data_IF_350710917008
#
_entry.id   IF_350710917008
#
_cell.length_a   1.000
_cell.length_b   1.000
_cell.length_c   1.000
_cell.angle_alpha   90.00
_cell.angle_beta   90.00
_cell.angle_gamma   90.00
#
_symmetry.space_group_name_H-M   'P 1'
#
loop_
_entity.id
_entity.type
_entity.pdbx_description
1 polymer ?
#
# COMPACT_ATOMS: atom_id res chain seq x y z
N UNK A 1 15.27 3.05 -4.64
CA UNK A 1 14.55 4.87 -5.04
C UNK A 1 15.61 6.11 -4.48
N UNK A 2 16.55 6.77 -5.47
CA UNK A 2 17.90 7.66 -5.26
C UNK A 2 17.04 9.12 -6.06
N UNK A 3 16.89 9.89 -5.08
CA UNK A 3 16.60 11.74 -5.77
C UNK A 3 17.10 12.34 -6.28
N UNK A 4 17.98 13.01 -7.43
CA UNK A 4 18.96 13.89 -7.64
C UNK A 4 19.10 14.88 -6.69
N UNK A 5 18.24 15.98 -5.90
CA UNK A 5 18.27 16.57 -4.61
C UNK A 5 17.22 16.51 -4.10
N UNK A 6 17.48 17.18 -3.03
CA UNK A 6 16.81 16.65 -1.50
C UNK A 6 15.39 17.81 -2.16
N UNK A 7 15.59 18.90 -2.86
CA UNK A 7 14.68 19.67 -3.39
C UNK A 7 13.75 19.28 -4.00
N UNK A 8 14.36 18.46 -4.65
CA UNK A 8 13.16 17.49 -6.06
C UNK A 8 12.50 16.42 -5.01
N UNK A 9 13.30 15.63 -4.11
CA UNK A 9 12.26 14.78 -2.83
C UNK A 9 11.20 15.81 -2.66
N UNK A 10 11.23 16.92 -1.52
CA UNK A 10 10.86 17.86 -1.11
C UNK A 10 9.15 17.36 -1.95
N UNK A 11 9.55 18.34 -3.28
CA UNK A 11 8.35 18.49 -3.74
C UNK A 11 7.39 17.46 -4.80
N UNK A 12 8.28 16.26 -4.53
CA UNK A 12 7.38 15.37 -5.08
C UNK A 12 6.56 15.19 -4.06
N UNK A 13 7.13 14.80 -2.63
CA UNK A 13 6.25 14.32 -1.36
C UNK A 13 4.97 15.94 -0.96
N UNK A 14 5.63 17.03 -1.22
CA UNK A 14 4.44 17.90 -0.80
C UNK A 14 3.43 18.24 -2.25
N UNK A 15 3.98 17.05 -2.95
CA UNK A 15 2.49 16.90 -4.26
C UNK A 15 1.82 15.84 -3.84
N UNK A 16 2.15 14.81 -3.24
CA UNK A 16 1.15 14.01 -3.14
C UNK A 16 1.85 13.09 -4.40
N UNK A 17 3.09 13.17 -4.81
CA UNK A 17 3.69 12.37 -5.98
C UNK A 17 4.33 10.82 -5.74
N UNK A 18 4.48 10.60 -4.57
CA UNK A 18 5.17 9.73 -3.65
C UNK A 18 4.01 8.63 -3.05
N UNK A 19 3.08 7.72 -3.43
CA UNK A 19 1.53 7.07 -2.87
C UNK A 19 2.27 5.95 -2.70
N UNK A 20 3.49 5.23 -2.63
CA UNK A 20 3.78 4.07 -1.67
C UNK A 20 4.64 4.09 -1.03
N UNK A 21 5.09 3.79 0.23
CA UNK A 21 5.93 3.72 1.35
C UNK A 21 6.57 2.48 1.48
N UNK A 22 7.86 2.32 1.91
CA UNK A 22 8.13 1.02 3.23
C UNK A 22 7.72 1.40 4.81
N UNK A 23 7.21 0.70 5.03
CA UNK A 23 6.93 1.37 6.41
C UNK A 23 7.43 0.32 7.96
N UNK A 24 8.17 0.91 8.82
CA UNK A 24 7.27 0.05 9.94
C UNK A 24 6.14 -0.82 10.67
N UNK A 25 6.75 -1.60 11.74
CA UNK A 25 5.87 -2.35 12.57
C UNK A 25 4.87 -1.49 12.50
N UNK A 26 4.75 -0.31 13.48
CA UNK A 26 3.62 0.87 13.48
C UNK A 26 2.90 1.79 12.22
N UNK A 27 3.50 1.07 11.25
CA UNK A 27 2.76 1.73 9.64
C UNK A 27 3.17 2.93 9.35
N UNK A 28 4.78 3.82 10.26
CA UNK A 28 5.08 4.92 10.13
C UNK A 28 6.16 4.13 8.37
N UNK A 29 6.48 5.38 7.56
CA UNK A 29 7.45 5.61 6.70
C UNK A 29 8.68 5.12 7.21
N UNK A 30 9.91 4.54 6.65
CA UNK A 30 10.95 3.97 7.39
C UNK A 30 11.70 4.15 6.74
N UNK A 31 13.38 4.14 6.73
CA UNK A 31 14.49 3.99 5.95
C UNK A 31 15.38 2.63 6.79
N UNK A 32 15.11 2.39 7.59
CA UNK A 32 16.04 1.25 8.41
C UNK A 32 15.93 0.09 7.75
N UNK A 33 17.22 -0.14 7.86
CA UNK A 33 16.99 -1.79 6.84
C UNK A 33 16.96 -3.29 8.33
N UNK A 34 16.17 -4.02 7.68
CA UNK A 34 15.51 -4.54 6.97
C UNK A 34 14.36 -4.24 6.05
N UNK A 35 13.49 -3.41 6.79
CA UNK A 35 12.48 -2.74 6.77
C UNK A 35 11.42 -1.71 5.36
N UNK A 36 13.22 -1.38 5.28
CA UNK A 36 13.33 -0.58 4.12
C UNK A 36 14.49 -1.23 2.87
N UNK A 37 14.14 -2.26 2.32
CA UNK A 37 15.35 -3.05 1.60
C UNK A 37 16.26 -2.17 0.79
N UNK A 38 16.03 -0.84 0.45
CA UNK A 38 17.11 -0.05 -0.62
C UNK A 38 17.10 1.35 -0.10
N UNK A 39 17.15 1.24 1.44
CA UNK A 39 17.31 2.82 1.76
C UNK A 39 16.53 3.98 1.53
N UNK A 40 15.97 3.63 1.07
CA UNK A 40 15.12 4.92 0.07
C UNK A 40 14.46 6.24 1.13
N UNK A 41 14.87 7.41 0.32
CA UNK A 41 14.91 8.55 1.87
C UNK A 41 13.04 8.65 1.73
N UNK A 42 12.45 8.77 2.71
CA UNK A 42 11.48 8.87 3.13
C UNK A 42 10.62 7.49 3.69
N UNK A 43 11.22 6.64 2.80
CA UNK A 43 10.28 5.08 2.89
C UNK A 43 10.37 5.08 1.25
N UNK A 44 10.15 6.03 0.41
CA UNK A 44 9.74 5.94 -0.92
C UNK A 44 9.77 4.85 -1.71
N UNK A 45 8.67 3.86 -2.00
CA UNK A 45 8.78 3.12 -2.68
C UNK A 45 8.24 2.93 -3.93
N UNK A 46 7.45 4.07 -4.51
CA UNK A 46 6.64 4.33 -5.47
C UNK A 46 6.53 5.68 -6.05
N UNK A 47 6.47 6.25 -7.24
CA UNK A 47 5.52 7.59 -7.81
C UNK A 47 5.29 7.48 -8.97
N UNK A 48 3.95 8.43 -8.96
CA UNK A 48 3.02 8.35 -9.88
C UNK A 48 3.17 10.01 -10.66
N UNK A 49 2.74 10.28 -11.88
CA UNK A 49 2.83 11.14 -12.68
C UNK A 49 1.45 11.97 -11.89
N UNK A 50 1.85 13.52 -12.35
CA UNK A 50 0.92 14.59 -11.86
C UNK A 50 -0.56 14.05 -11.88
N UNK A 51 -0.89 13.65 -13.36
CA UNK A 51 -2.04 13.44 -14.00
C UNK A 51 -2.54 11.91 -13.18
N UNK A 52 -1.94 10.93 -12.63
CA UNK A 52 -2.34 9.04 -12.00
C UNK A 52 -2.36 8.61 -12.63
N UNK A 53 -1.66 8.89 -14.26
CA UNK A 53 -2.07 7.72 -15.03
C UNK A 53 -0.59 6.81 -15.29
N UNK A 54 0.56 7.64 -14.73
CA UNK A 54 1.17 6.40 -14.83
C UNK A 54 2.20 6.12 -12.96
N UNK A 55 2.42 4.95 -13.07
CA UNK A 55 2.46 4.36 -11.43
C UNK A 55 4.13 3.81 -11.67
N UNK A 56 5.21 4.09 -11.32
CA UNK A 56 6.35 3.47 -11.22
C UNK A 56 6.87 2.86 -9.50
N UNK A 57 6.95 1.69 -9.51
CA UNK A 57 7.10 1.49 -8.31
C UNK A 57 7.95 0.15 -8.10
N UNK A 58 8.81 0.05 -6.79
CA UNK A 58 9.70 -0.52 -6.95
C UNK A 58 9.47 -1.82 -6.11
N UNK A 59 8.59 -2.31 -5.52
CA UNK A 59 7.96 -3.03 -5.45
C UNK A 59 7.43 -4.25 -6.36
N UNK A 60 7.25 -5.63 -6.18
CA UNK A 60 7.03 -6.33 -7.24
C UNK A 60 4.93 -6.75 -7.24
N UNK A 61 4.26 -6.19 -7.21
CA UNK A 61 3.19 -6.75 -6.99
C UNK A 61 2.20 -7.43 -7.77
N UNK A 62 2.70 -7.89 -8.82
CA UNK A 62 2.47 -8.90 -10.00
C UNK A 62 2.60 -10.43 -9.33
N UNK A 63 3.98 -10.23 -8.23
CA UNK A 63 4.16 -11.26 -7.50
C UNK A 63 3.12 -12.42 -6.57
N UNK A 64 2.28 -10.87 -6.32
CA UNK A 64 1.55 -11.31 -5.06
C UNK A 64 0.35 -10.91 -5.21
N UNK A 65 -0.25 -11.19 -6.32
CA UNK A 65 -1.66 -11.17 -6.96
C UNK A 65 -2.78 -12.46 -6.47
N UNK A 66 -2.12 -13.65 -6.16
CA UNK A 66 -2.96 -14.43 -5.62
C UNK A 66 -2.09 -14.54 -4.11
N UNK A 67 -3.02 -14.93 -3.12
CA UNK A 67 -2.83 -15.50 -1.94
C UNK A 67 -2.01 -16.39 -1.21
N UNK A 68 -1.69 -17.56 -2.29
CA UNK A 68 -0.89 -18.54 -1.94
C UNK A 68 0.81 -17.90 -2.72
N UNK A 69 0.87 -17.24 -3.18
CA UNK A 69 2.13 -16.56 -3.46
C UNK A 69 2.55 -15.60 -2.28
N UNK A 70 2.33 -15.50 -1.41
CA UNK A 70 2.63 -14.32 -0.31
C UNK A 70 3.38 -15.41 0.45
N UNK A 71 4.58 -14.98 0.95
CA UNK A 71 5.72 -15.60 1.65
C UNK A 71 4.62 -15.90 3.43
N UNK A 72 4.25 -15.09 3.75
CA UNK A 72 3.38 -15.09 5.10
C UNK A 72 1.78 -14.42 4.91
N UNK A 73 0.63 -14.68 5.38
CA UNK A 73 -0.47 -14.10 5.41
C UNK A 73 -0.52 -13.99 6.87
N UNK A 74 -1.10 -12.67 7.56
CA UNK A 74 -1.50 -12.80 8.25
C UNK A 74 -3.47 -13.40 8.61
N UNK A 75 -2.93 -13.90 9.88
CA UNK A 75 -4.89 -14.09 10.00
C UNK A 75 -5.96 -14.00 10.15
N UNK A 76 -6.09 -12.12 9.74
CA UNK A 76 -7.69 -11.55 9.19
C UNK A 76 -7.38 -11.88 7.55
N UNK A 77 -6.57 -11.96 6.59
CA UNK A 77 -6.68 -12.46 5.56
C UNK A 77 -7.04 -13.64 4.98
N UNK A 78 -7.44 -15.02 6.19
CA UNK A 78 -7.79 -16.15 5.65
C UNK A 78 -8.86 -16.34 5.23
N UNK A 79 -9.79 -15.37 5.26
CA UNK A 79 -11.33 -15.29 4.39
C UNK A 79 -11.32 -14.49 3.25
N UNK A 80 -10.00 -13.61 2.98
CA UNK A 80 -9.92 -13.17 1.42
C UNK A 80 -9.82 -14.10 0.70
N UNK A 81 -10.44 -14.38 -0.49
CA UNK A 81 -10.83 -14.84 -1.49
C UNK A 81 -9.14 -14.36 -3.20
N UNK A 82 -8.90 -12.89 -2.78
CA UNK A 82 -8.09 -12.60 -3.58
C UNK A 82 -7.06 -11.34 -2.95
N UNK A 83 -5.77 -11.19 -3.51
CA UNK A 83 -5.39 -10.18 -2.85
C UNK A 83 -5.65 -8.94 -2.82
N UNK A 84 -5.53 -8.13 -1.82
CA UNK A 84 -5.49 -6.45 -2.02
C UNK A 84 -4.73 -5.88 -3.35
N UNK A 85 -3.82 -6.60 -3.59
CA UNK A 85 -2.69 -5.85 -4.37
C UNK A 85 -3.19 -5.95 -5.59
N UNK A 86 -3.90 -7.29 -6.08
CA UNK A 86 -5.46 -7.70 -7.72
C UNK A 86 -5.85 -6.20 -7.57
N UNK A 87 -6.37 -4.99 -6.58
CA UNK A 87 -7.27 -4.57 -7.07
C UNK A 87 -6.09 -3.22 -8.17
N UNK A 88 -4.87 -3.40 -7.85
CA UNK A 88 -4.22 -2.32 -9.09
C UNK A 88 -4.29 -2.78 -10.71
N UNK A 89 -4.70 -3.62 -10.73
CA UNK A 89 -4.99 -4.10 -12.14
C UNK A 89 -6.48 -3.80 -12.41
N UNK A 90 -7.56 -4.45 -11.37
CA UNK A 90 -8.65 -4.27 -11.92
C UNK A 90 -9.31 -2.79 -11.42
N UNK A 91 -8.84 -2.07 -11.12
CA UNK A 91 -9.13 -0.40 -10.79
C UNK A 91 -8.95 0.29 -12.62
N UNK A 92 -8.74 0.08 -13.42
CA UNK A 92 -9.05 0.29 -14.61
C UNK A 92 -9.80 -0.11 -15.30
N UNK A 93 -10.12 -1.01 -14.54
CA UNK A 93 -11.50 -1.24 -15.36
C UNK A 93 -13.38 -0.94 -14.33
N UNK A 94 -12.89 -0.43 -13.22
CA UNK A 94 -13.84 0.10 -12.05
C UNK A 94 -14.10 1.74 -12.56
N UNK A 95 -14.46 2.01 -13.44
CA UNK A 95 -14.71 3.11 -13.39
C UNK A 95 -16.54 3.19 -13.27
N UNK A 96 -16.51 2.72 -11.61
CA UNK A 96 -18.12 2.95 -11.72
C UNK A 96 -18.47 1.89 -10.50
N UNK A 97 -19.08 2.46 -9.33
CA UNK A 97 -19.43 1.54 -8.10
C UNK A 97 -18.71 0.86 -7.47
N UNK A 98 -17.78 -0.35 -7.79
CA UNK A 98 -17.34 -1.45 -6.98
C UNK A 98 -16.11 -1.36 -6.68
N UNK A 99 -15.49 -0.34 -6.48
CA UNK A 99 -14.19 0.13 -5.71
C UNK A 99 -14.55 0.71 -4.81
N UNK A 100 -15.35 1.01 -3.96
CA UNK A 100 -15.65 1.32 -2.53
C UNK A 100 -16.13 0.58 -1.74
N UNK A 101 -16.70 -0.48 -2.47
CA UNK A 101 -17.49 -1.65 -1.55
C UNK A 101 -15.99 -2.76 -0.93
N UNK A 102 -15.03 -2.69 -1.59
CA UNK A 102 -13.98 -3.56 -1.35
C UNK A 102 -12.93 -2.72 0.15
N UNK A 103 -13.00 -1.21 -0.02
CA UNK A 103 -12.80 -0.54 1.09
C UNK A 103 -13.49 -0.77 2.22
N UNK A 104 -14.98 -0.39 2.19
CA UNK A 104 -15.59 -0.73 3.20
C UNK A 104 -15.87 -2.03 4.01
N UNK A 105 -16.06 -3.50 3.01
CA UNK A 105 -15.48 -4.15 4.03
C UNK A 105 -14.19 -4.62 5.16
N UNK A 106 -13.35 -3.03 5.45
CA UNK A 106 -12.58 -3.43 6.11
C UNK A 106 -13.29 -3.09 7.63
N UNK A 107 -14.65 -2.35 7.57
CA UNK A 107 -15.01 -2.11 8.81
C UNK A 107 -15.68 -3.21 9.88
N UNK A 108 -15.13 -4.16 10.24
CA UNK A 108 -15.73 -4.92 11.21
C UNK A 108 -16.34 -4.47 12.19
N UNK A 109 -17.56 -5.03 12.86
CA UNK A 109 -18.11 -4.36 14.13
C UNK A 109 -17.31 -4.63 15.05
N UNK A 110 -16.85 -3.29 15.99
CA UNK A 110 -16.96 -2.87 16.90
C UNK A 110 -17.63 -3.33 18.29
N UNK A 111 -17.17 -4.36 18.29
CA UNK A 111 -17.69 -5.45 19.55
C UNK A 111 -18.48 -4.34 20.85
N UNK A 112 -19.47 -4.39 21.28
CA UNK A 112 -19.96 -3.53 22.61
C UNK A 112 -19.27 -4.20 23.82
N UNK A 113 -18.39 -3.32 24.26
CA UNK A 113 -17.97 -3.59 26.20
C UNK A 113 -18.71 -4.83 26.84
N UNK A 114 -18.33 -6.03 26.85
CA UNK A 114 -19.31 -6.48 28.01
C UNK A 114 -18.66 -5.88 29.54
N UNK A 115 -19.92 -5.48 29.95
CA UNK A 115 -20.09 -5.07 31.59
C UNK A 115 -20.24 -6.30 32.15
N UNK A 116 -19.07 -6.15 33.12
CA UNK A 116 -18.83 -7.45 34.26
C UNK A 116 -20.27 -7.10 34.96
N UNK A 117 -20.54 -8.92 35.15
CA UNK A 117 -21.47 -9.09 36.32
C UNK A 117 -21.01 -10.06 37.20
#
# INVERSE_FOLDING_TARGET
>A
MAFSSPELQAQIEARGLAPLHWADDDGNPTEQYPLNPNGSPGGVAGVCSLDGRHLALMPHPERAVRLWQWAWQPPPFDTLTTSPVCSLWTREAACGSEAEACLQQGEGPIAPGHSGQ
#
